data_IF_749540363576
#
_entry.id   IF_749540363576
#
_cell.length_a   1.000
_cell.length_b   1.000
_cell.length_c   1.000
_cell.angle_alpha   90.00
_cell.angle_beta   90.00
_cell.angle_gamma   90.00
#
_symmetry.space_group_name_H-M   'P 1'
#
loop_
_entity.id
_entity.type
_entity.pdbx_description
1 polymer ?
#
# COMPACT_ATOMS: atom_id res chain seq x y z
N UNK A 1 3.14 13.29 11.77
CA UNK A 1 3.69 12.27 11.64
C UNK A 1 2.09 11.06 12.01
N UNK A 2 2.44 10.11 11.46
CA UNK A 2 1.42 9.08 11.30
C UNK A 2 0.67 9.07 12.53
N UNK A 3 1.09 8.70 13.87
CA UNK A 3 0.61 8.36 15.06
C UNK A 3 -0.20 9.81 15.90
N UNK A 4 -0.09 11.08 15.14
CA UNK A 4 -0.83 12.19 15.77
C UNK A 4 -1.81 12.59 14.56
N UNK A 5 -2.47 11.86 13.48
CA UNK A 5 -3.14 11.96 12.63
C UNK A 5 -4.13 10.99 12.49
N UNK A 6 -5.64 11.22 12.76
CA UNK A 6 -6.72 10.79 12.76
C UNK A 6 -7.02 10.02 11.31
N UNK A 7 -7.27 8.63 10.86
CA UNK A 7 -7.49 8.58 9.87
C UNK A 7 -9.01 7.20 9.68
N UNK A 8 -9.51 7.64 8.98
CA UNK A 8 -10.94 6.79 9.22
C UNK A 8 -11.68 5.85 7.70
N UNK A 9 -11.97 4.98 8.09
CA UNK A 9 -12.93 4.33 6.76
C UNK A 9 -14.30 4.69 7.07
N UNK A 10 -14.90 5.75 6.07
CA UNK A 10 -16.23 6.43 6.06
C UNK A 10 -16.86 5.24 5.07
N UNK A 11 -18.30 5.66 5.23
CA UNK A 11 -19.30 4.73 4.82
C UNK A 11 -18.89 4.69 3.05
N UNK A 12 -19.73 4.22 2.22
CA UNK A 12 -19.23 3.64 0.89
C UNK A 12 -19.17 5.48 0.01
N UNK A 13 -20.48 6.45 -0.25
CA UNK A 13 -19.74 7.58 -1.08
C UNK A 13 -19.85 8.31 0.14
N UNK A 14 -18.25 9.00 -0.23
CA UNK A 14 -17.78 10.06 0.69
C UNK A 14 -19.03 11.22 1.19
N UNK A 15 -19.21 11.86 2.08
CA UNK A 15 -20.50 12.74 2.69
C UNK A 15 -19.78 14.15 1.65
N UNK A 16 -18.93 13.97 1.56
CA UNK A 16 -18.18 15.59 1.43
C UNK A 16 -17.96 15.95 -0.31
N UNK A 17 -17.60 14.42 -0.61
CA UNK A 17 -17.20 14.57 -2.21
C UNK A 17 -17.78 14.13 -3.11
N UNK A 18 -18.84 13.09 -2.26
CA UNK A 18 -19.94 12.07 -3.30
C UNK A 18 -18.37 11.35 -4.08
N UNK A 19 -17.73 10.87 -3.71
CA UNK A 19 -16.86 9.90 -4.74
C UNK A 19 -17.41 8.77 -3.72
N UNK A 20 -16.75 7.39 -4.41
CA UNK A 20 -17.62 6.04 -4.55
C UNK A 20 -16.23 5.90 -4.57
N UNK A 21 -15.43 4.90 -3.56
CA UNK A 21 -14.39 3.91 -4.02
C UNK A 21 -14.57 2.84 -3.19
N UNK A 22 -14.07 1.51 -3.58
CA UNK A 22 -13.94 0.30 -2.96
C UNK A 22 -13.65 0.23 -1.69
N UNK A 23 -14.21 -0.85 -0.80
CA UNK A 23 -13.53 -0.68 0.74
C UNK A 23 -11.88 -1.17 0.95
N UNK A 24 -11.29 -1.80 -0.61
CA UNK A 24 -9.87 -1.83 -0.50
C UNK A 24 -9.13 -0.83 -0.45
N UNK A 25 -9.51 0.14 -1.58
CA UNK A 25 -9.33 1.82 -1.20
C UNK A 25 -9.11 2.49 -0.15
N UNK A 26 -10.44 2.49 0.53
CA UNK A 26 -10.78 3.40 1.68
C UNK A 26 -9.91 3.09 2.23
N UNK A 27 -9.75 1.33 2.70
CA UNK A 27 -9.15 0.86 3.85
C UNK A 27 -7.48 1.11 3.54
N UNK A 28 -6.76 0.73 2.54
CA UNK A 28 -5.54 0.43 2.29
C UNK A 28 -5.27 2.37 2.17
N UNK A 29 -6.12 3.33 2.37
CA UNK A 29 -6.02 4.51 2.21
C UNK A 29 -5.80 5.23 3.80
N UNK A 30 -6.97 4.55 4.41
CA UNK A 30 -6.77 5.10 5.93
C UNK A 30 -6.03 4.57 7.08
N UNK A 31 -5.25 3.54 6.65
CA UNK A 31 -4.04 2.40 7.51
C UNK A 31 -3.58 3.28 8.25
N UNK A 32 -2.84 4.20 7.18
CA UNK A 32 -1.39 4.67 7.34
C UNK A 32 -1.43 5.68 8.99
N UNK A 33 -2.46 6.07 9.22
CA UNK A 33 -2.65 7.02 10.39
C UNK A 33 -2.76 6.20 11.89
N UNK A 34 -3.40 6.88 12.88
CA UNK A 34 -4.40 6.08 13.77
C UNK A 34 -5.75 6.29 13.20
N UNK A 35 -5.76 4.60 13.10
CA UNK A 35 -6.89 4.24 11.66
C UNK A 35 -8.05 3.60 13.03
N UNK A 36 -9.63 4.39 12.67
CA UNK A 36 -10.78 4.18 12.87
C UNK A 36 -11.70 3.61 11.70
N UNK A 37 -13.10 3.86 12.00
CA UNK A 37 -13.82 3.50 10.94
C UNK A 37 -15.37 4.31 11.70
N UNK A 38 -15.63 5.01 10.74
CA UNK A 38 -16.77 6.41 10.37
C UNK A 38 -18.00 5.62 9.28
N UNK A 39 -17.92 4.92 10.08
CA UNK A 39 -19.41 4.01 9.05
C UNK A 39 -20.32 3.29 10.23
N UNK A 40 -21.66 3.68 9.74
CA UNK A 40 -22.91 2.92 10.48
C UNK A 40 -22.54 1.40 10.11
N UNK A 41 -22.03 0.64 10.83
CA UNK A 41 -21.46 -0.86 10.28
C UNK A 41 -23.03 -1.48 9.85
N UNK A 42 -23.86 -1.04 11.55
CA UNK A 42 -25.50 -2.16 11.26
C UNK A 42 -26.07 -1.99 9.48
N UNK A 43 -25.54 -1.45 8.70
CA UNK A 43 -25.57 -1.46 7.24
C UNK A 43 -24.96 -1.96 6.44
N UNK A 44 -23.37 -2.47 7.00
CA UNK A 44 -22.55 -3.30 6.02
C UNK A 44 -23.37 -4.28 5.77
N UNK A 45 -22.50 -4.89 4.78
CA UNK A 45 -23.05 -6.55 4.19
C UNK A 45 -21.70 -7.51 4.77
N UNK A 46 -22.35 -8.53 4.93
CA UNK A 46 -20.97 -9.32 6.26
C UNK A 46 -19.42 -9.59 5.26
N UNK A 47 -19.78 -9.25 4.18
CA UNK A 47 -18.77 -9.50 3.44
C UNK A 47 -17.58 -7.76 3.18
N UNK A 48 -18.45 -6.79 3.32
CA UNK A 48 -17.73 -5.51 3.73
C UNK A 48 -17.19 -5.86 5.33
N UNK A 49 -18.22 -6.04 6.35
CA UNK A 49 -17.58 -6.25 7.44
C UNK A 49 -17.11 -7.56 7.58
N UNK A 50 -16.22 -8.70 7.01
CA UNK A 50 -15.56 -9.38 7.45
C UNK A 50 -14.23 -8.50 6.02
N UNK A 51 -14.48 -8.15 5.41
CA UNK A 51 -13.43 -6.99 4.73
C UNK A 51 -12.61 -6.24 5.50
N UNK A 52 -13.43 -5.51 6.08
CA UNK A 52 -12.87 -4.25 7.22
C UNK A 52 -12.44 -4.93 8.83
N UNK A 53 -12.62 -6.45 8.90
CA UNK A 53 -11.90 -6.82 9.88
C UNK A 53 -10.67 -7.66 9.95
N UNK A 54 -10.44 -8.01 8.36
CA UNK A 54 -9.07 -8.14 7.63
C UNK A 54 -8.31 -6.91 7.53
N UNK A 55 -8.94 -5.30 7.19
CA UNK A 55 -8.44 -4.27 7.57
C UNK A 55 -7.41 -4.46 8.99
N UNK A 56 -8.23 -4.20 9.80
CA UNK A 56 -8.51 -3.87 11.15
C UNK A 56 -7.14 -4.50 11.95
N UNK A 57 -7.58 -5.96 11.48
CA UNK A 57 -6.21 -7.25 12.05
C UNK A 57 -4.99 -6.89 11.08
N UNK A 58 -4.70 -6.50 9.91
CA UNK A 58 -3.66 -6.21 9.50
C UNK A 58 -2.94 -4.58 10.09
N UNK A 59 -3.91 -4.04 10.27
CA UNK A 59 -3.33 -2.20 10.70
C UNK A 59 -3.21 -2.63 12.57
N UNK A 60 -3.48 -3.51 13.31
CA UNK A 60 -2.80 -3.91 14.55
C UNK A 60 -1.69 -5.10 14.34
N UNK A 61 -1.53 -5.43 13.46
CA UNK A 61 -0.23 -5.97 12.98
C UNK A 61 1.43 -5.19 12.64
N UNK A 62 0.65 -4.38 11.92
CA UNK A 62 1.68 -3.60 11.64
C UNK A 62 1.81 -1.84 11.96
N UNK A 63 1.14 -1.43 13.07
CA UNK A 63 1.18 -0.11 13.06
C UNK A 63 2.42 0.41 14.17
N UNK A 64 3.05 -0.44 14.96
CA UNK A 64 4.29 -0.13 15.63
C UNK A 64 5.15 0.31 14.34
N UNK A 65 5.52 -0.05 13.26
CA UNK A 65 6.22 0.13 12.06
C UNK A 65 5.43 1.58 11.71
N UNK A 66 4.20 1.73 11.54
CA UNK A 66 3.84 2.82 11.03
C UNK A 66 3.81 3.97 12.10
N UNK A 67 3.33 4.10 12.96
CA UNK A 67 3.98 5.08 14.14
C UNK A 67 5.05 5.43 14.62
N UNK A 68 6.11 4.30 14.55
CA UNK A 68 7.43 4.52 14.55
C UNK A 68 8.37 4.59 13.67
N UNK A 69 8.01 4.58 12.72
CA UNK A 69 9.18 4.10 11.60
C UNK A 69 8.84 5.78 10.79
N UNK A 70 10.02 5.73 9.89
CA UNK A 70 10.01 7.55 9.12
C UNK A 70 9.82 7.05 7.54
N UNK A 71 8.73 7.96 7.80
CA UNK A 71 7.17 8.34 6.31
C UNK A 71 8.44 8.49 5.28
N UNK A 72 8.27 7.81 4.35
CA UNK A 72 8.94 8.20 2.97
C UNK A 72 8.11 8.33 1.68
N UNK A 73 8.09 9.24 0.50
CA UNK A 73 7.59 9.35 -0.56
C UNK A 73 8.32 8.99 -1.55
N UNK A 74 7.67 8.59 -2.48
CA UNK A 74 8.57 8.50 -3.85
C UNK A 74 8.04 9.30 -4.98
N UNK A 75 8.62 9.68 -6.02
CA UNK A 75 8.11 10.31 -6.90
C UNK A 75 8.06 9.71 -8.12
N UNK A 76 7.21 8.67 -8.47
CA UNK A 76 6.90 7.79 -9.82
C UNK A 76 6.73 8.67 -11.26
N UNK A 77 7.68 7.81 -12.20
CA UNK A 77 7.85 8.72 -13.43
C UNK A 77 6.58 8.20 -13.68
N UNK A 78 5.63 7.84 -13.53
CA UNK A 78 4.61 7.61 -14.71
C UNK A 78 3.32 8.45 -13.16
N UNK A 79 2.99 9.64 -14.01
CA UNK A 79 1.71 10.84 -12.48
C UNK A 79 0.65 10.16 -12.44
N UNK A 80 0.44 8.91 -12.91
CA UNK A 80 -1.14 8.52 -12.45
C UNK A 80 -0.62 7.33 -11.40
N UNK A 81 0.51 7.31 -11.03
CA UNK A 81 0.86 6.35 -9.71
C UNK A 81 1.25 7.09 -8.43
N UNK A 82 0.77 6.95 -7.00
CA UNK A 82 1.58 7.49 -6.13
C UNK A 82 1.96 6.50 -5.16
N UNK A 83 3.48 6.97 -5.06
CA UNK A 83 3.68 5.58 -4.41
C UNK A 83 4.29 6.45 -2.68
N UNK A 84 3.92 5.91 -1.36
CA UNK A 84 4.55 6.37 -0.08
C UNK A 84 4.41 5.29 0.65
N UNK A 85 5.03 5.46 2.02
CA UNK A 85 5.57 4.40 3.12
C UNK A 85 6.16 4.62 4.06
N UNK A 86 6.33 3.72 4.66
CA UNK A 86 7.27 3.71 6.13
C UNK A 86 8.06 3.02 6.32
N UNK A 87 9.59 2.94 6.47
CA UNK A 87 10.55 2.13 7.05
C UNK A 87 10.53 2.36 8.36
N UNK A 88 11.30 1.26 8.73
CA UNK A 88 11.80 1.25 10.20
C UNK A 88 13.25 1.69 10.31
N UNK A 89 13.20 1.98 11.64
CA UNK A 89 14.33 3.53 11.88
C UNK A 89 15.88 2.55 11.44
N UNK A 90 15.82 1.58 11.97
CA UNK A 90 16.75 0.16 12.03
C UNK A 90 17.09 -0.64 10.15
N UNK A 91 16.27 0.07 9.20
CA UNK A 91 15.81 -0.65 7.89
C UNK A 91 15.65 -2.20 8.14
N UNK A 92 15.08 -2.34 8.71
CA UNK A 92 14.97 -4.34 8.32
C UNK A 92 13.62 -4.49 8.26
N UNK A 93 12.52 -3.39 8.47
CA UNK A 93 11.33 -3.67 7.36
C UNK A 93 11.02 -2.27 6.73
N UNK A 94 9.59 -2.28 6.53
CA UNK A 94 9.61 -1.43 5.60
C UNK A 94 8.04 -1.77 4.87
N UNK A 95 6.93 -1.21 4.87
CA UNK A 95 5.33 -0.92 4.03
C UNK A 95 5.41 0.26 2.98
N UNK A 96 5.05 0.00 1.96
CA UNK A 96 4.81 0.77 1.22
C UNK A 96 3.25 0.29 0.87
N UNK A 97 2.77 1.66 0.16
CA UNK A 97 0.92 1.69 -0.60
C UNK A 97 1.83 2.34 -2.05
N UNK A 98 1.42 1.40 -3.14
CA UNK A 98 1.72 2.01 -4.35
C UNK A 98 -0.12 2.04 -4.92
N UNK A 99 -0.77 3.09 -5.17
CA UNK A 99 -1.83 3.00 -6.11
C UNK A 99 -1.82 4.21 -7.06
N UNK A 100 -2.76 3.65 -7.60
CA UNK A 100 -3.15 4.93 -8.55
C UNK A 100 -4.38 5.37 -8.67
N UNK A 101 -3.96 6.77 -9.13
CA UNK A 101 -5.01 8.09 -8.67
C UNK A 101 -5.32 8.30 -9.85
N UNK A 102 -4.87 7.68 -11.40
CA UNK A 102 -5.22 8.21 -12.57
C UNK A 102 -5.32 6.72 -13.70
N UNK A 103 -5.91 7.11 -14.70
CA UNK A 103 -5.58 6.01 -15.72
C UNK A 103 -4.27 5.78 -16.41
N UNK A 104 -3.41 5.00 -16.70
CA UNK A 104 -2.09 4.56 -16.87
C UNK A 104 -2.16 4.51 -18.17
N UNK A 105 -1.54 5.64 -18.80
CA UNK A 105 -1.39 5.39 -20.72
C UNK A 105 -0.77 4.11 -20.86
N UNK A 106 0.25 3.66 -20.83
CA UNK A 106 1.20 3.23 -21.12
C UNK A 106 1.05 1.27 -20.87
N UNK A 107 1.75 0.43 -21.29
CA UNK A 107 1.37 -0.67 -20.99
C UNK A 107 2.98 -1.27 -20.89
N UNK A 108 3.59 -1.73 -19.99
CA UNK A 108 3.79 -2.23 -18.70
C UNK A 108 3.92 -0.44 -17.88
N UNK A 109 3.00 -0.32 -16.56
CA UNK A 109 3.27 1.06 -16.20
C UNK A 109 4.11 1.58 -15.63
N UNK A 110 5.34 0.90 -16.13
CA UNK A 110 6.28 1.36 -15.33
C UNK A 110 7.13 0.39 -14.29
N UNK A 111 8.21 1.16 -13.92
CA UNK A 111 9.01 1.00 -12.78
C UNK A 111 8.70 1.72 -11.39
N UNK A 112 8.93 1.53 -9.88
CA UNK A 112 8.47 2.36 -9.11
C UNK A 112 9.79 2.02 -8.02
N UNK A 113 10.52 2.83 -7.84
CA UNK A 113 12.02 2.85 -6.86
C UNK A 113 11.17 2.90 -5.27
N UNK A 114 11.67 1.85 -4.09
CA UNK A 114 11.33 1.57 -3.04
C UNK A 114 12.18 2.53 -1.96
N UNK A 115 11.74 4.00 -1.56
CA UNK A 115 12.68 5.02 -1.04
C UNK A 115 12.93 4.92 0.72
N UNK A 116 14.12 4.99 1.07
CA UNK A 116 14.28 5.08 2.39
C UNK A 116 15.24 3.36 2.54
N UNK A 117 15.29 2.11 1.95
CA UNK A 117 15.71 1.21 2.22
C UNK A 117 17.74 1.46 2.39
N UNK A 118 18.24 0.82 2.95
CA UNK A 118 19.45 0.64 3.10
C UNK A 118 19.98 0.09 1.76
N UNK A 119 20.73 0.52 1.19
CA UNK A 119 21.55 0.45 -0.13
C UNK A 119 22.61 -0.66 -0.04
N UNK A 120 23.11 -1.46 0.96
CA UNK A 120 23.87 -2.49 1.25
C UNK A 120 23.05 -3.60 2.17
N UNK A 121 22.24 -3.67 2.25
CA UNK A 121 21.39 -4.42 2.55
C UNK A 121 20.26 -5.32 1.46
N UNK A 122 19.86 -6.59 1.49
CA UNK A 122 19.12 -7.38 0.18
C UNK A 122 17.95 -7.71 1.39
N UNK A 123 17.00 -7.59 0.43
CA UNK A 123 15.50 -7.63 0.77
C UNK A 123 14.83 -8.53 0.37
N UNK A 124 13.67 -8.91 1.12
CA UNK A 124 12.65 -9.90 0.29
C UNK A 124 11.06 -8.46 0.09
N UNK A 125 11.27 -8.62 -1.34
CA UNK A 125 9.96 -7.84 -1.53
C UNK A 125 8.51 -8.33 -1.83
N UNK A 126 7.69 -8.54 -0.96
CA UNK A 126 5.86 -9.06 -1.52
C UNK A 126 4.82 -8.29 -1.68
N UNK A 127 4.10 -8.58 -1.89
CA UNK A 127 2.59 -7.88 -1.75
C UNK A 127 2.49 -8.39 -0.54
N UNK A 128 2.06 -7.45 0.32
CA UNK A 128 0.53 -7.92 1.54
C UNK A 128 -0.91 -7.66 1.60
N UNK A 129 -1.56 -9.25 2.07
CA UNK A 129 -2.69 -9.22 2.35
C UNK A 129 -3.04 -7.82 3.43
N UNK A 130 -4.03 -7.80 3.35
CA UNK A 130 -5.33 -7.56 2.43
C UNK A 130 -5.43 -7.00 1.38
N UNK A 131 -4.05 -5.83 0.82
CA UNK A 131 -3.89 -5.15 0.14
C UNK A 131 -3.56 -5.93 -1.23
N UNK A 132 -3.08 -6.81 -1.62
CA UNK A 132 -2.44 -7.61 -2.56
C UNK A 132 -3.46 -8.48 -4.17
N UNK A 133 -4.65 -7.60 -3.79
CA UNK A 133 -5.33 -7.98 -5.10
C UNK A 133 -4.58 -8.22 -6.63
N UNK A 134 -4.18 -6.99 -6.69
CA UNK A 134 -3.70 -6.50 -8.17
C UNK A 134 -2.82 -7.16 -8.24
N UNK A 135 -2.00 -8.59 -7.65
CA UNK A 135 -0.53 -9.07 -7.79
C UNK A 135 -0.90 -10.34 -8.36
N UNK A 136 -2.59 -11.09 -8.25
CA UNK A 136 -3.07 -12.61 -8.43
C UNK A 136 -4.11 -12.66 -9.52
N UNK A 137 -3.47 -11.42 -10.43
CA UNK A 137 -4.31 -10.88 -11.67
C UNK A 137 -3.22 -11.59 -13.28
N UNK A 138 -4.13 -12.26 -14.32
CA UNK A 138 -3.26 -12.76 -15.68
C UNK A 138 -2.10 -11.82 -15.85
N UNK A 139 -2.17 -10.58 -15.62
CA UNK A 139 -0.91 -9.69 -15.66
C UNK A 139 -0.08 -8.84 -14.74
N UNK A 140 0.18 -9.75 -13.73
CA UNK A 140 0.79 -9.98 -12.86
C UNK A 140 2.28 -9.32 -12.72
N UNK A 141 3.18 -8.77 -12.26
CA UNK A 141 4.56 -8.70 -12.62
C UNK A 141 4.93 -9.96 -12.01
N UNK A 142 6.26 -10.27 -12.36
CA UNK A 142 6.90 -11.52 -12.36
C UNK A 142 6.88 -12.20 -10.50
N UNK A 143 7.25 -10.63 -9.94
CA UNK A 143 7.65 -10.67 -8.10
C UNK A 143 6.31 -10.80 -7.54
N UNK A 144 4.89 -11.14 -8.21
CA UNK A 144 3.37 -10.91 -7.47
C UNK A 144 3.43 -11.96 -7.13
N UNK A 145 3.77 -13.23 -7.39
CA UNK A 145 2.99 -14.55 -6.98
C UNK A 145 4.01 -15.11 -5.73
N UNK A 146 5.25 -14.72 -5.58
CA UNK A 146 6.22 -15.21 -4.20
C UNK A 146 6.97 -13.96 -3.90
N UNK A 147 6.99 -12.90 -4.16
CA UNK A 147 7.90 -11.99 -4.04
C UNK A 147 9.22 -12.10 -5.23
N UNK A 148 10.34 -11.05 -4.23
CA UNK A 148 11.33 -10.77 -5.26
C UNK A 148 12.48 -10.98 -4.13
N UNK A 149 13.74 -11.00 -4.10
CA UNK A 149 14.92 -10.57 -3.29
C UNK A 149 16.06 -9.66 -4.01
N UNK A 150 15.91 -8.74 -3.72
CA UNK A 150 16.70 -7.28 -4.67
C UNK A 150 17.87 -6.68 -3.42
N UNK A 151 19.06 -6.38 -3.74
CA UNK A 151 19.79 -5.39 -3.12
C UNK A 151 19.01 -3.94 -2.42
N UNK A 152 18.96 -3.26 -1.77
CA UNK A 152 18.52 -2.04 -1.39
C UNK A 152 18.70 -0.98 -2.33
N UNK A 153 19.63 -0.98 -2.42
CA UNK A 153 20.26 0.29 -4.07
C UNK A 153 19.70 -0.38 -5.34
N UNK A 154 19.16 -1.76 -5.62
CA UNK A 154 18.74 -1.77 -6.78
C UNK A 154 16.98 -1.41 -6.74
N UNK A 155 16.80 -1.88 -5.04
CA UNK A 155 15.31 -0.72 -4.64
C UNK A 155 15.27 0.36 -4.67
N UNK A 156 16.03 1.15 -4.42
CA UNK A 156 15.80 2.69 -4.27
C UNK A 156 16.35 3.48 -5.71
N UNK A 157 17.49 2.47 -6.70
CA UNK A 157 17.85 3.41 -7.99
C UNK A 157 17.26 2.74 -9.16
N UNK A 158 16.29 2.08 -9.30
CA UNK A 158 16.03 1.23 -10.26
C UNK A 158 14.54 0.68 -9.81
N UNK A 159 14.16 -0.18 -8.81
CA UNK A 159 12.84 -0.26 -8.58
C UNK A 159 12.49 -1.48 -9.05
N UNK A 160 11.03 -2.01 -8.67
CA UNK A 160 10.23 -3.27 -9.18
C UNK A 160 9.29 -2.84 -10.45
N UNK A 161 8.92 -3.51 -11.27
CA UNK A 161 7.34 -3.46 -11.77
C UNK A 161 6.30 -3.60 -11.27
N UNK A 162 5.87 -2.22 -11.40
CA UNK A 162 4.64 -1.78 -10.93
C UNK A 162 3.85 -2.99 -11.23
N UNK A 163 2.59 -3.45 -10.45
CA UNK A 163 1.66 -4.14 -11.19
C UNK A 163 0.32 -2.92 -12.12
N UNK A 164 -0.30 -3.65 -13.15
CA UNK A 164 -1.50 -2.67 -13.64
C UNK A 164 -2.21 -2.46 -12.47
N UNK A 165 -2.79 -1.59 -11.99
CA UNK A 165 -3.78 -1.18 -11.01
C UNK A 165 -4.51 -0.59 -11.90
N UNK A 166 -6.21 -0.92 -11.42
CA UNK A 166 -7.02 0.02 -11.89
C UNK A 166 -7.30 1.32 -11.31
N UNK A 167 -7.70 2.75 -12.09
CA UNK A 167 -8.15 3.81 -10.98
C UNK A 167 -8.59 3.69 -9.63
N UNK A 168 -8.65 4.34 -8.78
CA UNK A 168 -8.77 4.37 -7.08
C UNK A 168 -8.54 2.73 -6.60
N UNK A 169 -7.76 1.95 -7.20
CA UNK A 169 -7.05 1.11 -6.60
C UNK A 169 -5.31 1.15 -5.98
N UNK A 170 -5.10 0.26 -5.33
CA UNK A 170 -3.67 0.44 -4.79
C UNK A 170 -3.51 -1.40 -4.32
N UNK A 171 -1.82 -1.10 -4.63
CA UNK A 171 -1.37 -3.03 -3.63
C UNK A 171 -0.15 -2.11 -2.26
N UNK A 172 -0.37 -3.26 -1.44
CA UNK A 172 0.33 -2.91 -0.05
C UNK A 172 1.95 -3.81 -0.89
N UNK A 173 2.94 -3.22 -0.61
CA UNK A 173 3.95 -3.87 -0.64
C UNK A 173 4.98 -4.00 1.15
N UNK A 174 5.37 -4.76 1.03
CA UNK A 174 6.41 -4.96 1.98
C UNK A 174 7.76 -5.19 1.98
N UNK A 175 8.46 -4.53 1.95
CA UNK A 175 10.08 -4.87 1.92
C UNK A 175 11.13 -5.27 3.51
N UNK A 176 11.37 -6.69 3.18
CA UNK A 176 12.30 -6.86 4.47
C UNK A 176 13.22 -7.63 4.32
N UNK A 177 14.30 -7.38 5.36
CA UNK A 177 15.70 -7.64 5.09
C UNK A 177 15.85 -9.26 5.45
N UNK A 178 16.84 -9.64 4.50
CA UNK A 178 17.09 -10.68 4.70
C UNK A 178 18.66 -11.58 5.21
#
# INVERSE_FOLDING_TARGET
PPELMGTHVGSGADHTTRRVHDLSFRAGTAMWGHFGVEWDLTKASDDDAAALARWVAFHKEVRTLIHTGDVVHADPTNPALLLEGVVASDRSDALYRLAAIDHTVTWPPGRVTLPGLDPDRTYRVTAQAPGDAAVRGAFAPAWGADGVVLGGRVLTEVGIMSPLLDVDHLVLLRAQAV
#
